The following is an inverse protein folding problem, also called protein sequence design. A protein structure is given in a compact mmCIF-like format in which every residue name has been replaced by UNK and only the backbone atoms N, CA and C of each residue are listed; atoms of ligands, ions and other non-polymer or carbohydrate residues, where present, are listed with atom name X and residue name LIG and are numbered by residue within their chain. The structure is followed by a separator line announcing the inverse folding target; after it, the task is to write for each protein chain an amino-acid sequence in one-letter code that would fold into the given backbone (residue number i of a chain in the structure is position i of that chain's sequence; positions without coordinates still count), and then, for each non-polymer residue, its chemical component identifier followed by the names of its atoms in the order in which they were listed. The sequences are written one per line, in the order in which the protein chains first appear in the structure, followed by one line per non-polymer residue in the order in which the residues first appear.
data_IF_336927330138
#
_entry.id   IF_336927330138
#
_cell.length_a   1.000
_cell.length_b   1.000
_cell.length_c   1.000
_cell.angle_alpha   90.00
_cell.angle_beta   90.00
_cell.angle_gamma   90.00
#
_symmetry.space_group_name_H-M   'P 1'
#
loop_
_entity.id
_entity.type
_entity.pdbx_description
1 polymer ?
#
# COMPACT_ATOMS: atom_id res chain seq x y z
N UNK A 1 27.78 16.09 10.23
CA UNK A 1 27.93 14.76 9.73
C UNK A 1 26.19 14.24 10.08
N UNK A 2 25.92 14.17 8.44
CA UNK A 2 24.31 13.82 8.45
C UNK A 2 24.20 12.94 8.63
N UNK A 3 23.74 11.86 9.72
CA UNK A 3 23.34 10.27 9.69
C UNK A 3 22.19 10.15 8.38
N UNK A 4 21.78 8.65 8.67
CA UNK A 4 21.06 8.16 7.48
C UNK A 4 19.41 8.46 7.83
N UNK A 5 18.94 9.47 8.61
CA UNK A 5 17.94 9.59 9.52
C UNK A 5 17.14 11.32 8.43
N UNK A 6 17.81 11.47 7.52
CA UNK A 6 17.00 13.14 6.72
C UNK A 6 16.37 12.65 5.47
N UNK A 7 16.08 11.41 5.15
CA UNK A 7 15.50 11.64 3.81
C UNK A 7 13.83 11.23 4.34
N UNK A 8 13.14 11.10 5.58
CA UNK A 8 11.95 11.66 6.03
C UNK A 8 11.83 12.49 6.81
N UNK A 9 10.84 13.74 7.11
CA UNK A 9 11.09 14.33 8.06
C UNK A 9 10.17 13.86 9.57
N UNK A 10 11.16 14.23 10.45
CA UNK A 10 10.70 13.47 11.79
C UNK A 10 8.81 14.24 12.18
N UNK A 11 7.86 13.41 12.24
CA UNK A 11 6.94 13.66 12.37
C UNK A 11 6.84 13.61 14.00
N UNK A 12 6.29 14.83 14.77
CA UNK A 12 5.66 14.65 16.10
C UNK A 12 4.66 13.69 16.31
N UNK A 13 4.76 12.63 17.09
CA UNK A 13 4.02 12.16 17.73
C UNK A 13 2.33 11.97 17.81
N UNK A 14 1.84 11.47 16.95
CA UNK A 14 0.45 11.79 16.42
C UNK A 14 -0.49 10.88 17.62
N UNK A 15 -1.23 11.67 18.56
CA UNK A 15 -2.14 10.55 19.63
C UNK A 15 -2.31 10.01 19.18
N UNK A 16 -2.22 8.30 19.04
CA UNK A 16 -2.96 6.53 18.88
C UNK A 16 -4.69 7.56 19.20
N UNK A 17 -5.45 7.76 17.97
CA UNK A 17 -6.71 7.97 17.84
C UNK A 17 -7.45 6.40 18.60
N UNK A 18 -7.73 6.54 19.12
CA UNK A 18 -8.61 4.98 19.35
C UNK A 18 -9.45 4.89 18.80
N UNK A 19 -9.56 4.32 17.84
CA UNK A 19 -10.88 3.73 17.40
C UNK A 19 -11.53 2.83 18.54
N UNK A 20 -12.94 3.30 19.21
CA UNK A 20 -13.93 2.84 19.69
C UNK A 20 -14.30 1.70 18.65
N UNK A 21 -14.24 0.47 18.15
CA UNK A 21 -14.50 -0.41 17.68
C UNK A 21 -15.86 -0.80 18.64
N UNK A 22 -17.12 -0.09 18.09
CA UNK A 22 -18.01 -0.64 18.91
C UNK A 22 -17.94 -2.57 18.14
N UNK A 23 -18.35 -3.39 19.03
CA UNK A 23 -18.09 -4.81 19.03
C UNK A 23 -19.37 -5.53 17.75
N UNK A 24 -19.52 -4.38 17.16
CA UNK A 24 -20.30 -4.44 15.96
C UNK A 24 -19.21 -5.59 14.75
N UNK A 25 -20.02 -6.51 14.27
CA UNK A 25 -18.96 -7.15 13.40
C UNK A 25 -19.36 -6.18 11.93
N UNK A 26 -17.75 -6.39 11.97
CA UNK A 26 -17.18 -5.30 10.37
C UNK A 26 -18.20 -5.95 9.31
N UNK A 27 -18.58 -5.63 8.34
CA UNK A 27 -19.35 -6.15 7.41
C UNK A 27 -18.13 -6.54 6.17
N UNK A 28 -18.45 -8.22 5.88
CA UNK A 28 -17.40 -8.55 4.64
C UNK A 28 -17.81 -7.36 3.55
N UNK A 29 -16.17 -7.43 2.77
CA UNK A 29 -16.34 -6.85 1.42
C UNK A 29 -17.10 -7.49 0.45
N UNK A 30 -17.40 -7.20 -0.71
CA UNK A 30 -18.77 -7.33 -1.66
C UNK A 30 -17.69 -7.76 -3.05
N UNK A 31 -18.16 -8.07 -3.91
CA UNK A 31 -17.98 -8.30 -5.00
C UNK A 31 -17.87 -7.00 -5.67
N UNK A 32 -18.89 -6.47 -5.41
CA UNK A 32 -19.07 -4.82 -6.36
C UNK A 32 -17.92 -3.36 -5.79
N UNK A 33 -17.64 -3.79 -4.24
CA UNK A 33 -16.34 -3.01 -3.40
C UNK A 33 -15.22 -3.71 -4.38
N UNK A 34 -14.57 -4.81 -4.78
CA UNK A 34 -13.86 -5.42 -5.20
C UNK A 34 -14.06 -4.74 -6.78
N UNK A 35 -14.76 -4.76 -7.56
CA UNK A 35 -14.54 -4.40 -8.58
C UNK A 35 -14.39 -2.99 -8.89
N UNK A 36 -15.30 -2.17 -8.04
CA UNK A 36 -15.03 -0.62 -7.57
C UNK A 36 -13.70 -0.18 -7.30
N UNK A 37 -12.95 -1.20 -6.71
CA UNK A 37 -11.72 -0.82 -5.83
C UNK A 37 -10.63 -1.07 -7.28
N UNK A 38 -10.99 -2.54 -8.15
CA UNK A 38 -9.43 -2.98 -8.60
C UNK A 38 -10.09 -1.76 -10.63
N UNK A 39 -11.33 -1.06 -10.91
CA UNK A 39 -11.45 -0.26 -11.55
C UNK A 39 -10.22 1.27 -11.20
N UNK A 40 -10.19 1.29 -9.70
CA UNK A 40 -9.57 2.72 -9.91
C UNK A 40 -8.36 2.68 -9.71
N UNK A 41 -7.69 0.67 -10.03
CA UNK A 41 -6.29 1.34 -10.66
C UNK A 41 -5.98 1.72 -11.17
N UNK A 42 -4.72 2.61 -11.48
CA UNK A 42 -3.64 2.88 -12.53
C UNK A 42 -3.05 1.91 -13.04
N UNK A 43 -3.78 1.59 -14.23
CA UNK A 43 -2.56 0.54 -15.38
C UNK A 43 -1.42 1.16 -15.17
N UNK A 44 -0.26 0.39 -15.89
CA UNK A 44 1.08 0.40 -16.48
C UNK A 44 2.32 1.51 -15.21
N UNK A 45 1.66 1.41 -13.91
CA UNK A 45 2.27 1.48 -12.79
C UNK A 45 3.52 0.49 -12.49
N UNK A 46 4.91 0.98 -12.22
CA UNK A 46 5.38 -0.12 -11.57
C UNK A 46 5.27 -0.90 -10.84
N UNK A 47 5.04 -2.49 -10.63
CA UNK A 47 4.32 -3.12 -9.52
C UNK A 47 5.52 -2.46 -8.31
N UNK A 48 5.20 -3.50 -6.96
CA UNK A 48 5.82 -3.54 -5.75
C UNK A 48 7.15 -4.44 -5.38
N UNK A 49 7.87 -4.62 -4.82
CA UNK A 49 8.81 -5.81 -4.51
C UNK A 49 8.50 -7.20 -5.47
N UNK A 50 6.71 -7.68 -4.89
CA UNK A 50 6.26 -9.21 -5.27
C UNK A 50 6.21 -9.00 -7.29
N UNK A 51 6.80 -7.80 -8.00
CA UNK A 51 6.48 -7.76 -8.81
C UNK A 51 5.31 -8.08 -9.84
N UNK A 52 4.26 -8.00 -8.60
CA UNK A 52 2.77 -8.39 -9.54
C UNK A 52 1.94 -6.87 -9.69
N UNK A 53 1.81 -6.80 -11.42
CA UNK A 53 1.39 -5.56 -11.67
C UNK A 53 -0.61 -5.11 -11.32
N UNK A 54 -0.98 -3.81 -11.93
CA UNK A 54 -2.20 -4.15 -11.10
C UNK A 54 -3.13 -4.41 -11.91
N UNK A 55 -2.66 -5.17 -13.65
CA UNK A 55 -3.02 -5.59 -14.69
C UNK A 55 -3.58 -7.02 -14.06
N UNK A 56 -3.06 -7.54 -12.98
CA UNK A 56 -2.69 -9.34 -13.04
C UNK A 56 -4.29 -9.09 -11.62
N UNK A 57 -4.10 -8.10 -11.10
CA UNK A 57 -4.94 -8.15 -10.15
C UNK A 57 -6.62 -7.80 -11.05
N UNK A 58 -7.01 -7.13 -11.58
CA UNK A 58 -8.10 -7.07 -12.49
C UNK A 58 -8.25 -7.96 -12.90
N UNK A 59 -7.33 -8.74 -14.05
CA UNK A 59 -7.92 -9.99 -14.70
C UNK A 59 -8.32 -11.06 -13.34
N UNK A 60 -7.45 -11.29 -12.59
CA UNK A 60 -8.62 -11.89 -11.18
C UNK A 60 -9.43 -11.78 -10.78
N UNK A 61 -9.56 -10.50 -10.43
CA UNK A 61 -11.14 -9.98 -10.24
C UNK A 61 -12.06 -10.60 -11.26
N UNK A 62 -11.88 -10.42 -12.28
CA UNK A 62 -12.73 -10.95 -13.29
C UNK A 62 -13.02 -12.53 -13.73
N UNK A 63 -11.74 -12.95 -13.37
CA UNK A 63 -11.59 -14.44 -13.84
C UNK A 63 -11.87 -15.39 -12.71
N UNK A 64 -11.46 -14.42 -11.40
CA UNK A 64 -11.63 -15.63 -10.06
C UNK A 64 -11.91 -14.40 -9.17
N UNK A 65 -13.07 -13.86 -8.53
CA UNK A 65 -13.17 -12.81 -8.09
C UNK A 65 -12.88 -13.33 -6.70
N UNK A 66 -13.71 -14.74 -6.14
CA UNK A 66 -13.78 -15.22 -4.86
C UNK A 66 -12.12 -15.22 -4.13
N UNK A 67 -11.41 -15.69 -5.09
CA UNK A 67 -9.46 -15.63 -4.75
C UNK A 67 -9.36 -14.57 -3.97
N UNK A 68 -9.62 -13.10 -3.98
CA UNK A 68 -9.15 -11.86 -3.50
C UNK A 68 -9.97 -12.05 -2.65
N UNK A 69 -11.40 -12.04 -2.94
CA UNK A 69 -12.65 -11.67 -1.76
C UNK A 69 -12.03 -12.29 -0.50
N UNK A 70 -12.20 -13.67 -0.72
CA UNK A 70 -12.14 -14.55 0.19
C UNK A 70 -10.32 -14.03 1.38
N UNK A 71 -9.33 -13.56 0.18
CA UNK A 71 -8.12 -13.34 0.92
C UNK A 71 -8.46 -11.76 1.82
N UNK A 72 -8.98 -11.19 0.88
CA UNK A 72 -8.99 -9.93 1.81
C UNK A 72 -10.08 -9.87 2.86
N UNK A 73 -11.42 -10.85 3.18
CA UNK A 73 -12.28 -11.07 3.90
C UNK A 73 -11.60 -11.53 5.00
N UNK A 74 -10.40 -12.64 5.00
CA UNK A 74 -9.75 -13.17 6.10
C UNK A 74 -8.53 -11.94 6.59
N UNK A 75 -8.03 -11.37 5.83
CA UNK A 75 -7.25 -10.28 6.78
C UNK A 75 -8.32 -9.08 7.60
N UNK A 76 -9.61 -8.89 6.70
CA UNK A 76 -10.46 -8.02 7.93
C UNK A 76 -11.19 -8.66 8.97
N UNK A 77 -11.36 -10.33 8.72
CA UNK A 77 -11.93 -10.84 9.92
C UNK A 77 -10.62 -11.15 10.97
N UNK A 78 -9.61 -11.28 10.70
CA UNK A 78 -7.88 -11.41 11.62
C UNK A 78 -7.59 -9.47 12.20
N UNK A 79 -8.36 -9.03 11.74
CA UNK A 79 -7.84 -7.59 11.84
C UNK A 79 -6.63 -7.65 11.69
N UNK A 80 -6.17 -8.11 10.36
CA UNK A 80 -4.46 -8.02 10.31
C UNK A 80 -4.35 -6.98 8.88
N UNK A 81 -3.09 -6.69 8.82
CA UNK A 81 -2.63 -5.79 7.60
C UNK A 81 -1.25 -7.10 7.33
N UNK A 82 -1.43 -7.56 6.23
CA UNK A 82 0.11 -8.51 6.23
C UNK A 82 1.12 -7.76 5.80
N UNK A 83 2.19 -8.66 7.09
CA UNK A 83 3.72 -8.28 7.05
C UNK A 83 4.11 -8.10 6.06
N UNK A 84 4.28 -9.11 4.77
CA UNK A 84 4.98 -8.90 3.52
C UNK A 84 4.13 -7.67 2.70
N UNK A 85 2.82 -7.27 2.92
CA UNK A 85 2.58 -5.52 2.29
C UNK A 85 3.24 -4.50 2.81
N UNK A 86 3.43 -4.63 4.28
CA UNK A 86 4.56 -3.55 4.95
C UNK A 86 5.54 -2.74 3.97
N UNK A 87 6.43 -4.00 3.36
CA UNK A 87 7.23 -4.26 2.78
C UNK A 87 7.59 -3.09 1.46
N UNK A 88 8.06 -2.81 1.01
CA UNK A 88 8.26 -1.62 -0.17
C UNK A 88 9.21 -1.21 -0.48
N UNK A 89 9.88 -1.09 -1.80
CA UNK A 89 10.80 -0.65 -2.57
C UNK A 89 11.16 0.69 -2.60
N UNK A 90 11.78 1.29 -1.86
CA UNK A 90 12.32 2.80 -1.51
C UNK A 90 13.23 3.20 -3.09
N UNK A 91 12.33 4.09 -3.48
CA UNK A 91 13.40 4.58 -4.99
C UNK A 91 13.64 6.20 -4.88
N UNK A 92 14.32 6.79 -4.95
CA UNK A 92 15.05 7.76 -4.68
C UNK A 92 14.81 8.85 -6.09
N UNK A 93 14.05 9.30 -5.84
CA UNK A 93 13.88 10.12 -7.44
C UNK A 93 14.74 11.27 -7.33
N UNK A 94 15.86 12.13 -8.38
CA UNK A 94 16.75 13.70 -7.76
C UNK A 94 15.59 14.01 -8.20
N UNK A 95 15.85 15.65 -7.25
CA UNK A 95 15.09 16.78 -7.59
C UNK A 95 15.72 17.58 -8.64
N UNK A 96 17.25 16.92 -9.45
CA UNK A 96 18.00 18.41 -9.88
C UNK A 96 18.50 19.11 -9.27
N UNK A 97 18.83 19.36 -8.33
CA UNK A 97 19.16 20.54 -7.40
C UNK A 97 19.36 20.09 -6.26
N UNK A 98 20.63 21.00 -5.60
CA UNK A 98 21.31 20.47 -4.24
C UNK A 98 22.55 20.01 -4.26
N UNK A 99 22.61 19.56 -3.27
CA UNK A 99 24.20 17.93 -3.13
C UNK A 99 23.69 17.38 -3.78
N UNK A 100 23.90 16.49 -4.44
CA UNK A 100 23.64 14.98 -4.92
C UNK A 100 24.11 13.72 -3.77
N UNK A 101 25.06 14.23 -2.69
CA UNK A 101 25.29 13.30 -1.47
C UNK A 101 24.36 13.61 -0.18
N UNK A 102 23.41 14.66 -0.33
CA UNK A 102 22.49 15.00 1.00
C UNK A 102 21.04 13.80 0.44
N UNK A 103 20.38 13.62 1.34
CA UNK A 103 18.67 13.33 1.44
C UNK A 103 17.97 14.49 0.88
N UNK A 104 18.10 15.48 1.34
CA UNK A 104 17.44 16.47 0.94
C UNK A 104 17.38 16.81 -0.44
N UNK A 105 18.36 16.46 -1.43
CA UNK A 105 18.31 16.13 -3.11
C UNK A 105 17.15 15.46 -3.80
N UNK A 106 16.75 14.65 -2.41
CA UNK A 106 16.14 13.28 -3.35
C UNK A 106 14.16 13.64 -3.12
N UNK A 107 13.49 13.02 -3.85
CA UNK A 107 12.12 12.81 -3.18
C UNK A 107 12.17 10.90 -3.07
N UNK A 108 11.99 10.54 -1.85
CA UNK A 108 11.71 9.69 -1.53
C UNK A 108 10.26 8.88 -2.52
N UNK A 109 10.18 7.92 -3.15
CA UNK A 109 8.98 7.17 -3.24
C UNK A 109 9.21 5.84 -2.85
N UNK A 110 8.15 5.35 -2.06
CA UNK A 110 8.03 3.94 -1.18
C UNK A 110 6.65 3.34 -2.68
N UNK A 111 7.31 1.98 -3.43
CA UNK A 111 6.25 1.19 -4.01
C UNK A 111 5.84 -0.19 -3.14
N UNK A 112 4.61 0.05 -2.61
CA UNK A 112 3.73 -0.74 -2.17
C UNK A 112 3.40 -2.41 -3.18
N UNK A 113 3.16 -3.59 -2.48
CA UNK A 113 3.10 -4.57 -3.31
C UNK A 113 1.04 -4.11 -3.72
N UNK A 114 0.74 -4.52 -4.96
CA UNK A 114 -0.31 -4.06 -5.76
C UNK A 114 -1.57 -4.75 -4.80
N UNK A 115 -1.38 -5.94 -4.37
CA UNK A 115 -2.69 -6.05 -3.38
C UNK A 115 -2.85 -5.28 -1.78
N UNK A 116 -1.72 -5.57 -1.21
CA UNK A 116 -1.64 -4.26 -0.46
C UNK A 116 -2.08 -2.61 -0.91
N UNK A 117 -1.88 -2.31 -1.80
CA UNK A 117 -2.38 -1.18 -2.27
C UNK A 117 -4.13 -1.26 -2.52
N UNK A 118 -4.44 -1.88 -3.09
CA UNK A 118 -5.86 -2.58 -3.31
C UNK A 118 -6.80 -2.70 -1.86
N UNK A 119 -6.22 -2.97 -1.02
CA UNK A 119 -6.78 -3.11 0.32
C UNK A 119 -6.63 -1.98 1.23
N UNK A 120 -5.64 -1.02 0.78
CA UNK A 120 -5.86 0.62 1.57
C UNK A 120 -7.03 1.58 1.32
#
# INVERSE_FOLDING_TARGET
PNGPHDLFPTRPSRKKHQYLCSNAETPKFTEDELYNAVALMRNKRAPGPDGIPSEVLRITAQVCPWLLLNMYNQCLEAGIFPEIWKIQRLVLISKGKGDPNTASAYRPLCMLDTAGKLLE
#
